data_IF_902362776458
#
_entry.id   IF_902362776458
#
_cell.length_a   1.000
_cell.length_b   1.000
_cell.length_c   1.000
_cell.angle_alpha   90.00
_cell.angle_beta   90.00
_cell.angle_gamma   90.00
#
_symmetry.space_group_name_H-M   'P 1'
#
loop_
_entity.id
_entity.type
_entity.pdbx_description
1 polymer ?
#
# COMPACT_ATOMS: atom_id res chain seq x y z
N UNK A 1 13.63 9.07 -13.79
CA UNK A 1 12.59 7.70 -13.85
C UNK A 1 12.44 7.21 -12.20
N UNK A 2 11.23 6.99 -12.05
CA UNK A 2 10.98 6.42 -10.28
C UNK A 2 10.79 5.12 -10.22
N UNK A 3 10.17 4.36 -9.48
CA UNK A 3 9.61 3.26 -8.71
C UNK A 3 8.31 3.54 -7.63
N UNK A 4 7.53 4.09 -8.12
CA UNK A 4 6.39 4.88 -7.05
C UNK A 4 5.02 4.19 -7.18
N UNK A 5 5.01 3.95 -5.55
CA UNK A 5 3.94 3.17 -5.09
C UNK A 5 3.06 4.11 -4.15
N UNK A 6 1.86 3.99 -4.57
CA UNK A 6 0.46 4.17 -3.27
C UNK A 6 -0.30 3.09 -2.65
N UNK A 7 -0.42 2.87 -1.43
CA UNK A 7 -0.27 2.63 -0.55
C UNK A 7 -1.99 2.20 0.21
N UNK A 8 -2.59 1.87 0.61
CA UNK A 8 -4.41 2.31 1.14
C UNK A 8 -4.67 0.82 1.62
N UNK A 9 -4.72 0.93 2.97
CA UNK A 9 -5.13 -0.60 3.69
C UNK A 9 -6.85 -0.24 3.63
N UNK A 10 -7.69 -1.17 3.87
CA UNK A 10 -8.79 -0.85 4.11
C UNK A 10 -9.55 -2.18 4.44
N UNK A 11 -10.89 -1.53 5.33
CA UNK A 11 -11.58 -3.02 6.02
C UNK A 11 -12.11 -3.93 5.18
N UNK A 12 -12.29 -5.07 5.39
CA UNK A 12 -13.17 -6.30 4.43
C UNK A 12 -14.06 -5.85 4.25
N UNK A 13 -15.15 -5.71 5.51
CA UNK A 13 -16.56 -5.74 5.39
C UNK A 13 -16.99 -3.95 5.07
N UNK A 14 -16.13 -3.33 5.39
CA UNK A 14 -16.95 -1.90 5.39
C UNK A 14 -15.79 -0.77 4.47
N UNK A 15 -16.52 0.03 3.77
CA UNK A 15 -16.07 1.04 3.12
C UNK A 15 -14.95 2.32 3.99
N UNK A 16 -14.02 1.31 4.74
CA UNK A 16 -13.46 2.36 5.83
C UNK A 16 -11.93 2.05 4.88
N UNK A 17 -11.43 3.29 4.90
CA UNK A 17 -9.84 3.46 3.94
C UNK A 17 -9.01 4.23 4.55
N UNK A 18 -7.91 3.43 4.61
CA UNK A 18 -6.54 4.20 5.65
C UNK A 18 -6.55 5.45 4.63
N UNK A 19 -5.19 6.09 5.16
CA UNK A 19 -4.67 7.12 4.40
C UNK A 19 -3.68 6.25 3.12
N UNK A 20 -3.41 7.24 2.03
CA UNK A 20 -2.66 6.94 0.91
C UNK A 20 -1.02 6.93 1.56
N UNK A 21 -0.53 5.67 1.39
CA UNK A 21 0.60 5.66 1.86
C UNK A 21 1.80 6.07 0.50
N UNK A 22 2.88 6.56 -0.20
CA UNK A 22 3.68 6.95 -0.97
C UNK A 22 4.96 6.45 -0.68
N UNK A 23 5.67 5.57 -1.79
CA UNK A 23 6.90 5.38 -1.85
C UNK A 23 7.42 5.93 -2.99
N UNK A 24 8.30 6.43 -3.24
CA UNK A 24 8.85 6.89 -4.38
C UNK A 24 9.97 6.42 -5.36
N UNK A 25 10.40 5.46 -4.40
CA UNK A 25 12.18 4.41 -4.51
C UNK A 25 11.90 2.99 -4.32
N UNK A 26 10.64 2.84 -4.34
CA UNK A 26 10.45 0.96 -3.06
C UNK A 26 9.53 1.07 -3.70
N UNK A 27 8.92 1.03 -4.67
CA UNK A 27 7.20 0.67 -5.49
C UNK A 27 7.37 -1.14 -5.53
N UNK A 28 8.49 -1.56 -5.94
CA UNK A 28 9.03 -2.70 -6.06
C UNK A 28 9.26 -3.81 -4.24
N UNK A 29 9.28 -3.07 -3.59
CA UNK A 29 9.14 -3.60 -2.18
C UNK A 29 8.07 -3.88 -1.62
N UNK A 30 6.65 -3.39 -2.24
CA UNK A 30 5.70 -3.12 -1.20
C UNK A 30 5.26 -4.58 -0.94
N UNK A 31 5.54 -5.60 -1.44
CA UNK A 31 5.03 -6.92 -1.04
C UNK A 31 5.58 -7.53 -0.27
N UNK A 32 7.57 -7.56 -0.04
CA UNK A 32 7.80 -7.75 0.81
C UNK A 32 7.69 -7.02 2.54
N UNK A 33 7.15 -6.04 2.50
CA UNK A 33 6.64 -4.81 3.22
C UNK A 33 5.42 -5.16 3.73
N UNK A 34 4.65 -5.79 3.17
CA UNK A 34 3.36 -5.99 3.58
C UNK A 34 3.03 -7.68 4.07
N UNK A 35 4.13 -8.63 3.79
CA UNK A 35 4.81 -9.89 4.23
C UNK A 35 5.42 -9.65 5.63
N UNK A 36 5.90 -8.80 5.92
CA UNK A 36 6.60 -8.19 7.30
C UNK A 36 5.59 -7.72 8.20
N UNK A 37 4.53 -6.41 7.53
CA UNK A 37 3.27 -6.48 8.61
C UNK A 37 2.48 -7.11 8.74
N UNK A 38 2.31 -8.79 8.28
CA UNK A 38 1.33 -9.47 7.88
C UNK A 38 1.69 -10.26 9.32
N UNK A 39 3.11 -10.78 9.65
CA UNK A 39 3.85 -11.47 10.15
C UNK A 39 3.65 -10.51 11.85
N UNK A 40 4.11 -9.46 11.76
CA UNK A 40 3.72 -8.45 12.71
C UNK A 40 2.27 -8.38 13.42
N UNK A 41 1.68 -8.27 12.58
CA UNK A 41 0.18 -7.98 13.00
C UNK A 41 -0.63 -9.69 13.75
N UNK A 42 0.36 -10.54 13.22
CA UNK A 42 -0.25 -11.58 13.48
C UNK A 42 -1.46 -12.00 13.53
N UNK A 43 -2.79 -12.15 14.94
CA UNK A 43 -3.98 -12.32 14.66
C UNK A 43 -5.19 -11.35 14.55
N UNK A 44 -3.87 -9.63 14.87
CA UNK A 44 -5.08 -8.64 15.01
C UNK A 44 -5.46 -8.56 13.15
N UNK A 45 -6.41 -8.52 13.15
CA UNK A 45 -6.91 -8.38 11.84
C UNK A 45 -8.02 -7.50 11.60
N UNK A 46 -8.10 -6.84 10.39
CA UNK A 46 -9.42 -5.53 10.09
C UNK A 46 -9.10 -4.56 11.11
N UNK A 47 -7.63 -4.01 11.07
CA UNK A 47 -7.21 -2.87 11.73
C UNK A 47 -6.89 -2.40 10.64
N UNK A 48 -6.90 -1.21 10.34
CA UNK A 48 -6.41 -0.40 9.00
C UNK A 48 -5.16 0.71 9.63
N UNK A 49 -6.12 1.18 11.09
CA UNK A 49 -4.61 2.20 11.84
C UNK A 49 -3.44 1.48 11.76
N UNK A 50 -3.36 0.17 12.18
CA UNK A 50 -2.48 -0.50 12.97
C UNK A 50 -1.83 -1.19 12.09
N UNK A 51 -2.23 -1.61 10.83
CA UNK A 51 -1.64 -2.17 9.60
C UNK A 51 -0.73 -0.89 8.71
N UNK A 52 -1.24 0.20 8.43
CA UNK A 52 -0.80 1.33 7.79
C UNK A 52 0.23 1.89 8.88
N UNK A 53 0.39 2.06 10.04
CA UNK A 53 0.96 2.56 11.01
C UNK A 53 2.68 1.43 11.00
N UNK A 54 2.17 0.19 10.62
CA UNK A 54 3.27 -0.75 10.84
C UNK A 54 4.06 -0.99 9.39
N UNK A 55 3.12 -0.40 8.19
CA UNK A 55 3.96 -0.75 7.20
C UNK A 55 4.59 1.03 7.12
N UNK A 56 4.26 2.12 7.60
CA UNK A 56 5.02 3.15 7.79
C UNK A 56 6.35 3.44 8.16
N UNK A 57 6.40 2.40 9.02
CA UNK A 57 7.55 2.52 9.96
C UNK A 57 8.38 1.45 9.24
N UNK A 58 8.17 -0.13 8.81
CA UNK A 58 9.10 -0.42 8.15
C UNK A 58 9.63 -0.01 6.54
N UNK A 59 9.03 0.77 5.93
CA UNK A 59 9.02 1.69 4.75
C UNK A 59 9.95 2.98 5.17
N UNK A 60 10.18 3.35 6.30
CA UNK A 60 10.67 4.59 6.90
C UNK A 60 12.02 3.51 7.35
N UNK A 61 12.12 2.65 7.83
CA UNK A 61 13.41 2.31 8.27
C UNK A 61 14.21 1.82 7.04
N UNK A 62 13.68 1.21 6.07
CA UNK A 62 14.52 0.50 4.68
C UNK A 62 14.90 2.06 3.87
N UNK A 63 13.75 3.35 4.34
CA UNK A 63 14.05 4.51 3.03
C UNK A 63 14.37 5.95 3.66
N UNK A 64 15.48 5.56 3.88
CA UNK A 64 15.84 6.93 4.77
C UNK A 64 15.92 8.62 3.75
N UNK A 65 16.14 8.70 2.69
CA UNK A 65 15.93 9.95 2.25
C UNK A 65 15.21 10.67 2.32
N UNK A 66 14.85 12.25 2.63
CA UNK A 66 13.64 12.96 2.67
C UNK A 66 12.94 13.20 1.58
N UNK A 67 12.97 12.80 0.15
CA UNK A 67 11.56 12.51 -0.61
C UNK A 67 11.47 11.11 -1.01
N UNK A 68 11.09 10.23 0.00
CA UNK A 68 11.02 8.89 -0.31
C UNK A 68 9.95 8.13 0.15
N UNK A 69 9.27 8.73 0.92
CA UNK A 69 8.37 8.09 1.69
C UNK A 69 7.31 9.24 2.02
N UNK A 70 5.89 9.09 1.45
CA UNK A 70 4.91 10.58 2.09
C UNK A 70 3.53 9.53 2.79
N UNK A 71 3.10 10.82 3.66
CA UNK A 71 1.41 10.16 3.75
C UNK A 71 0.61 11.03 3.74
N UNK A 72 -0.29 10.76 3.14
CA UNK A 72 -1.76 11.82 3.41
C UNK A 72 -3.37 11.47 3.23
N UNK A 73 -3.92 12.44 3.51
CA UNK A 73 -5.38 11.76 2.95
C UNK A 73 -6.03 11.90 1.57
N UNK A 74 -6.50 10.44 1.69
CA UNK A 74 -7.12 10.66 0.50
C UNK A 74 -8.25 11.87 -0.18
N UNK A 75 -7.94 12.22 -1.51
CA UNK A 75 -8.70 13.44 -1.83
C UNK A 75 -10.33 12.98 -1.36
N UNK A 76 -11.48 14.25 -1.13
CA UNK A 76 -12.77 13.94 -1.07
C UNK A 76 -13.66 13.44 -2.00
N UNK A 77 -12.85 12.77 -3.15
CA UNK A 77 -13.75 11.99 -4.02
C UNK A 77 -12.85 10.60 -4.41
N UNK A 78 -12.36 10.04 -3.66
CA UNK A 78 -11.73 9.21 -3.44
C UNK A 78 -13.01 7.42 -4.23
N UNK A 79 -12.26 6.92 -4.94
CA UNK A 79 -13.18 6.03 -4.96
C UNK A 79 -12.56 4.38 -5.18
N UNK A 80 -12.99 3.39 -4.86
CA UNK A 80 -12.18 2.34 -4.92
C UNK A 80 -12.40 1.40 -6.28
N UNK A 81 -12.91 2.54 -7.71
CA UNK A 81 -13.24 1.56 -8.71
C UNK A 81 -12.03 1.38 -9.08
N UNK A 82 -12.05 0.37 -10.35
CA UNK A 82 -10.73 0.28 -11.08
C UNK A 82 -10.16 1.93 -11.80
N UNK A 83 -10.91 1.95 -12.41
CA UNK A 83 -10.84 3.12 -13.65
C UNK A 83 -10.21 4.70 -12.58
N UNK A 84 -11.32 4.63 -11.46
CA UNK A 84 -10.31 5.55 -10.44
C UNK A 84 -9.21 5.61 -10.44
N UNK A 85 -8.69 4.93 -9.28
CA UNK A 85 -7.56 4.06 -9.18
C UNK A 85 -6.48 4.13 -10.14
N UNK A 86 -7.16 3.44 -11.43
CA UNK A 86 -6.00 3.53 -12.45
C UNK A 86 -5.49 4.88 -12.95
N UNK A 87 -6.58 6.00 -13.00
CA UNK A 87 -6.12 7.22 -12.85
C UNK A 87 -5.35 7.97 -11.63
N UNK A 88 -5.53 7.73 -10.95
CA UNK A 88 -4.93 7.69 -9.26
C UNK A 88 -3.31 7.71 -9.39
N UNK A 89 -3.31 6.62 -9.97
CA UNK A 89 -1.64 5.60 -10.18
C UNK A 89 -0.62 6.95 -10.65
N UNK A 90 0.31 6.87 -10.17
CA UNK A 90 1.48 8.00 -10.92
C UNK A 90 2.36 6.66 -11.75
N UNK A 91 1.59 5.87 -12.28
CA UNK A 91 2.59 4.88 -12.83
C UNK A 91 3.64 3.69 -12.30
N UNK A 92 4.47 3.37 -12.86
CA UNK A 92 5.71 2.61 -12.12
C UNK A 92 4.81 1.38 -11.18
N UNK A 93 4.61 1.41 -10.19
CA UNK A 93 4.35 -0.17 -8.83
C UNK A 93 2.89 0.18 -9.58
N UNK A 94 2.13 1.68 -9.06
CA UNK A 94 0.96 1.65 -9.16
C UNK A 94 0.13 1.97 -8.21
N UNK A 95 -0.98 1.32 -7.80
CA UNK A 95 -1.51 1.41 -6.43
C UNK A 95 -1.89 0.41 -5.96
N UNK A 96 -1.72 0.03 -4.93
CA UNK A 96 -2.08 -0.94 -3.88
C UNK A 96 -3.32 -0.69 -2.81
N UNK A 97 -4.10 -1.40 -3.28
CA UNK A 97 -5.37 -2.05 -2.47
C UNK A 97 -5.12 -3.09 -1.47
N UNK A 98 -5.10 -3.07 -0.39
CA UNK A 98 -4.91 -3.79 0.23
C UNK A 98 -5.97 -4.28 1.28
N UNK A 99 -6.35 -5.50 1.58
CA UNK A 99 -7.29 -5.86 2.44
C UNK A 99 -6.77 -6.12 4.05
N UNK A 100 -6.99 -5.38 4.73
CA UNK A 100 -6.27 -5.46 6.05
C UNK A 100 -6.37 -6.43 7.25
N UNK A 101 -7.44 -7.88 6.74
CA UNK A 101 -8.02 -9.07 7.52
C UNK A 101 -7.69 -9.87 6.49
N UNK A 102 -7.79 -10.18 5.05
CA UNK A 102 -7.71 -11.37 4.46
C UNK A 102 -5.81 -10.68 3.86
N UNK A 103 -5.06 -9.64 3.92
CA UNK A 103 -3.87 -9.61 3.00
C UNK A 103 -4.16 -9.69 1.93
N UNK A 104 -5.31 -9.63 0.81
CA UNK A 104 -5.22 -9.82 -0.25
C UNK A 104 -5.26 -8.57 -0.87
N UNK A 105 -4.49 -8.63 -2.20
CA UNK A 105 -3.83 -7.31 -2.77
C UNK A 105 -4.14 -7.04 -4.06
N UNK A 106 -4.99 -6.24 -4.31
CA UNK A 106 -5.55 -5.37 -5.91
C UNK A 106 -4.61 -4.07 -6.37
N UNK A 107 -4.08 -4.81 -7.49
CA UNK A 107 -2.83 -3.37 -8.14
C UNK A 107 -3.59 -2.99 -9.28
N UNK A 108 -3.57 -1.79 -9.48
CA UNK A 108 -4.00 -0.27 -10.69
C UNK A 108 -2.80 0.39 -11.00
N UNK A 109 -3.15 0.65 -12.27
CA UNK A 109 -2.35 1.92 -12.83
C UNK A 109 -0.84 1.24 -13.04
N UNK A 110 0.02 0.30 -12.97
CA UNK A 110 1.67 0.00 -13.21
C UNK A 110 2.01 -1.64 -12.97
N UNK A 111 2.87 -2.15 -12.60
CA UNK A 111 3.33 -3.57 -13.02
C UNK A 111 2.89 -3.88 -11.84
N UNK A 112 3.02 -3.50 -10.37
CA UNK A 112 1.80 -4.22 -9.27
C UNK A 112 3.23 -4.80 -8.69
N UNK A 113 2.95 -6.27 -8.10
CA UNK A 113 3.73 -6.85 -7.29
C UNK A 113 4.61 -7.33 -8.23
N UNK A 114 6.04 -7.13 -7.64
CA UNK A 114 7.09 -8.18 -8.71
C UNK A 114 6.84 -9.78 -8.25
N UNK A 115 7.26 -10.67 -9.66
CA UNK A 115 7.04 -12.07 -9.50
C UNK A 115 7.29 -12.97 -7.81
N UNK A 116 9.04 -12.08 -6.94
CA UNK A 116 9.46 -12.64 -5.71
C UNK A 116 8.05 -12.64 -4.72
N UNK A 117 7.50 -11.36 -4.75
CA UNK A 117 7.04 -10.57 -3.71
C UNK A 117 5.45 -11.41 -3.63
N UNK A 118 4.61 -12.28 -4.84
CA UNK A 118 3.76 -12.68 -5.04
C UNK A 118 3.72 -13.74 -5.00
N UNK A 119 4.55 -14.44 -3.68
CA UNK A 119 4.94 -15.88 -3.60
C UNK A 119 4.75 -15.99 -2.11
N UNK A 120 5.29 -15.14 -1.35
CA UNK A 120 5.00 -15.38 0.34
C UNK A 120 3.74 -15.21 0.99
#
# INVERSE_FOLDING_TARGET
MGNRALVIFHEHSRKVYGPVVYLHWHGGMVGEYLSQVRALMGERLDDVDYATARFIGLAHEDNRDALSLGVWEKPRRFSDTKAWLEEFSHGDAGVFLVDAKTWEVRTFGGYGLTDEAAAA
#
